data_IF_023457427542
#
_entry.id   IF_023457427542
#
_cell.length_a   1.000
_cell.length_b   1.000
_cell.length_c   1.000
_cell.angle_alpha   90.00
_cell.angle_beta   90.00
_cell.angle_gamma   90.00
#
_symmetry.space_group_name_H-M   'P 1'
#
loop_
_entity.id
_entity.type
_entity.pdbx_description
1 polymer ?
#
# COMPACT_ATOMS: atom_id res chain seq x y z
N UNK A 1 21.66 -10.70 8.41
CA UNK A 1 20.71 -9.41 8.10
C UNK A 1 19.56 -9.72 8.55
N UNK A 2 18.71 -8.56 9.31
CA UNK A 2 17.42 -8.40 9.90
C UNK A 2 16.53 -8.37 9.44
N UNK A 3 16.24 -8.22 8.39
CA UNK A 3 14.93 -7.75 7.64
C UNK A 3 14.70 -9.34 7.22
N UNK A 4 13.48 -9.76 7.54
CA UNK A 4 12.81 -11.15 7.46
C UNK A 4 11.74 -11.23 6.03
N UNK A 5 11.19 -10.10 5.61
CA UNK A 5 10.68 -9.97 4.48
C UNK A 5 10.33 -8.49 4.00
N UNK A 6 9.97 -8.11 2.57
CA UNK A 6 9.35 -7.20 2.67
C UNK A 6 7.91 -7.13 2.59
N UNK A 7 7.29 -5.89 2.34
CA UNK A 7 5.69 -5.99 2.71
C UNK A 7 5.44 -6.49 1.35
N UNK A 8 5.95 -6.42 0.13
CA UNK A 8 5.17 -7.13 -1.24
C UNK A 8 5.40 -8.08 -1.24
N UNK A 9 6.51 -8.88 -0.77
CA UNK A 9 6.53 -10.86 -0.55
C UNK A 9 5.47 -11.21 0.49
N UNK A 10 5.04 -10.57 1.65
CA UNK A 10 3.96 -10.81 2.80
C UNK A 10 2.45 -10.92 2.04
N UNK A 11 2.01 -9.51 1.30
CA UNK A 11 1.03 -9.63 0.64
C UNK A 11 1.03 -10.60 -0.49
N UNK A 12 1.64 -10.71 -1.09
CA UNK A 12 2.13 -11.97 -2.70
C UNK A 12 2.04 -13.59 -2.06
N UNK A 13 2.48 -13.52 -0.31
CA UNK A 13 2.02 -14.89 -0.24
C UNK A 13 3.35 -15.55 -0.57
N UNK A 14 4.21 -15.11 -0.75
CA UNK A 14 5.96 -15.12 -0.90
C UNK A 14 6.80 -15.51 0.28
N UNK A 15 6.32 -14.74 1.36
CA UNK A 15 6.71 -15.05 2.62
C UNK A 15 5.41 -14.77 3.70
N UNK A 16 5.92 -16.03 4.99
CA UNK A 16 4.92 -16.01 5.41
C UNK A 16 5.09 -14.74 6.87
N UNK A 17 3.86 -14.23 6.94
CA UNK A 17 4.02 -13.28 8.35
C UNK A 17 4.31 -13.83 9.67
N UNK A 18 3.59 -12.92 10.65
CA UNK A 18 2.93 -13.81 12.21
C UNK A 18 2.27 -15.68 11.86
N UNK A 19 3.20 -16.35 12.66
CA UNK A 19 2.97 -17.49 12.55
C UNK A 19 2.22 -17.85 13.96
N UNK A 20 2.92 -17.46 14.77
CA UNK A 20 2.32 -17.72 16.73
C UNK A 20 2.03 -16.37 17.76
N UNK A 21 1.70 -16.57 18.50
CA UNK A 21 1.30 -15.43 19.18
C UNK A 21 2.46 -15.02 19.86
N UNK A 22 3.50 -15.54 20.49
CA UNK A 22 4.23 -15.01 21.21
C UNK A 22 5.28 -13.94 20.69
N UNK A 23 5.14 -14.19 19.40
CA UNK A 23 6.25 -13.68 18.27
C UNK A 23 6.10 -11.92 18.45
N UNK A 24 7.01 -11.13 18.58
CA UNK A 24 7.06 -9.86 18.31
C UNK A 24 7.51 -8.86 16.87
N UNK A 25 6.75 -8.63 16.06
CA UNK A 25 6.81 -8.11 14.66
C UNK A 25 6.88 -7.33 14.81
N UNK A 26 8.30 -5.60 14.11
CA UNK A 26 8.37 -4.89 13.65
C UNK A 26 8.16 -4.41 12.05
N UNK A 27 6.86 -4.05 11.88
CA UNK A 27 6.86 -2.83 10.58
C UNK A 27 7.54 -1.33 10.55
N UNK A 28 8.55 -1.33 9.64
CA UNK A 28 9.36 -0.21 9.14
C UNK A 28 8.99 0.05 7.90
N UNK A 29 8.75 1.32 8.01
CA UNK A 29 8.11 2.00 6.38
C UNK A 29 9.14 3.08 6.32
N UNK A 30 9.67 3.41 5.59
CA UNK A 30 9.63 5.08 5.05
C UNK A 30 8.68 5.75 4.15
N UNK A 31 8.21 5.56 3.53
CA UNK A 31 7.19 5.72 2.33
C UNK A 31 7.55 4.91 1.16
N UNK A 32 6.21 4.98 0.39
CA UNK A 32 6.54 4.32 -1.25
C UNK A 32 5.81 4.84 -1.77
N UNK A 33 6.14 5.75 -3.14
CA UNK A 33 5.55 6.47 -3.89
C UNK A 33 4.61 5.91 -4.76
N UNK A 34 4.29 4.47 -5.10
CA UNK A 34 3.66 3.84 -5.42
C UNK A 34 2.12 3.90 -4.85
N UNK A 35 2.58 3.81 -3.28
CA UNK A 35 1.20 3.59 -2.17
C UNK A 35 0.64 5.23 -2.34
N UNK A 36 1.00 6.38 -2.80
CA UNK A 36 0.26 7.58 -2.89
C UNK A 36 -0.09 7.46 -4.43
N UNK A 37 0.20 7.18 -5.72
CA UNK A 37 -0.14 7.03 -6.78
C UNK A 37 -1.59 5.90 -6.88
N UNK A 38 -1.33 5.08 -6.48
CA UNK A 38 -2.21 3.67 -6.14
C UNK A 38 -3.68 4.42 -5.43
N UNK A 39 -3.23 5.17 -4.26
CA UNK A 39 -4.44 5.50 -3.86
C UNK A 39 -5.07 6.62 -4.28
N UNK A 40 -4.22 7.98 -4.64
CA UNK A 40 -4.52 8.99 -5.78
C UNK A 40 -5.84 8.11 -7.26
N UNK A 41 -5.26 7.75 -7.84
CA UNK A 41 -5.65 6.32 -9.14
C UNK A 41 -6.84 6.11 -8.66
N UNK A 42 -7.47 5.93 -7.28
CA UNK A 42 -8.69 5.01 -6.82
C UNK A 42 -9.26 6.14 -6.94
N UNK A 43 -8.70 6.70 -5.56
CA UNK A 43 -9.94 8.35 -5.54
C UNK A 43 -10.24 8.86 -6.60
N UNK A 44 -9.10 9.14 -7.61
CA UNK A 44 -9.98 9.62 -9.13
C UNK A 44 -11.02 8.86 -9.99
N UNK A 45 -10.77 7.89 -9.82
CA UNK A 45 -11.25 6.94 -10.17
C UNK A 45 -12.92 6.86 -10.07
N UNK A 46 -13.12 6.72 -8.86
CA UNK A 46 -14.32 7.06 -7.84
C UNK A 46 -15.40 8.47 -7.71
N UNK A 47 -14.06 9.76 -8.19
CA UNK A 47 -14.48 11.21 -8.12
C UNK A 47 -15.38 10.92 -9.65
N UNK A 48 -14.58 10.74 -11.08
CA UNK A 48 -15.34 10.45 -12.23
C UNK A 48 -16.40 9.98 -11.92
N UNK A 49 -16.42 8.40 -11.45
CA UNK A 49 -17.85 7.74 -11.61
C UNK A 49 -19.05 8.47 -10.63
N UNK A 50 -18.64 9.53 -9.96
CA UNK A 50 -19.56 10.13 -9.14
C UNK A 50 -19.87 11.67 -9.51
N UNK A 51 -19.33 12.00 -10.49
CA UNK A 51 -19.45 13.44 -11.22
C UNK A 51 -18.37 14.39 -10.21
N UNK A 52 -17.27 14.20 -9.52
CA UNK A 52 -17.03 14.89 -8.29
C UNK A 52 -15.66 15.80 -9.08
N UNK A 53 -15.48 16.61 -8.62
CA UNK A 53 -14.25 17.87 -9.81
C UNK A 53 -14.71 18.99 -10.66
N UNK A 54 -13.17 19.23 -10.92
CA UNK A 54 -13.88 20.11 -11.84
C UNK A 54 -12.76 20.37 -12.76
N UNK A 55 -13.31 20.44 -13.88
CA UNK A 55 -12.10 19.95 -15.30
C UNK A 55 -11.57 21.58 -15.39
N UNK A 56 -10.35 21.53 -15.60
CA UNK A 56 -9.43 22.71 -15.62
C UNK A 56 -8.32 22.49 -17.00
N UNK A 57 -8.37 23.77 -17.78
CA UNK A 57 -7.81 23.31 -19.26
C UNK A 57 -6.46 24.16 -18.54
N UNK A 58 -5.40 22.76 -19.29
CA UNK A 58 -4.26 22.80 -19.42
C UNK A 58 -3.26 24.24 -20.00
#
# INVERSE_FOLDING_TARGET
>A
EHVVAELAELVGGIRVGRTRAEEITLFKSVGWALEDLAAARLAYNRARERSIGLEVSL
#
